data_IF_619584655594
#
_entry.id   IF_619584655594
#
_cell.length_a   1.000
_cell.length_b   1.000
_cell.length_c   1.000
_cell.angle_alpha   90.00
_cell.angle_beta   90.00
_cell.angle_gamma   90.00
#
_symmetry.space_group_name_H-M   'P 1'
#
loop_
_entity.id
_entity.type
_entity.pdbx_description
1 polymer ?
#
# COMPACT_ATOMS: atom_id res chain seq x y z
N UNK A 1 -13.33 1.49 -43.23
CA UNK A 1 -13.54 2.79 -43.81
C UNK A 1 -14.96 3.27 -42.80
N UNK A 2 -14.80 4.47 -42.19
CA UNK A 2 -15.94 5.03 -41.47
C UNK A 2 -16.50 5.81 -42.68
N UNK A 3 -17.86 6.05 -42.40
CA UNK A 3 -18.87 6.60 -43.79
C UNK A 3 -19.05 7.99 -43.20
N UNK A 4 -19.07 9.14 -44.04
CA UNK A 4 -19.28 10.26 -43.75
C UNK A 4 -20.55 11.13 -43.01
N UNK A 5 -21.12 10.80 -42.57
CA UNK A 5 -22.41 10.71 -41.82
C UNK A 5 -22.90 11.98 -41.18
N UNK A 6 -22.51 13.23 -41.26
CA UNK A 6 -22.76 14.68 -40.90
C UNK A 6 -23.28 15.90 -42.15
N UNK A 7 -23.42 17.16 -41.38
CA UNK A 7 -24.14 18.44 -42.30
C UNK A 7 -22.94 18.96 -42.65
N UNK A 8 -22.94 19.58 -43.06
CA UNK A 8 -22.19 20.57 -43.92
C UNK A 8 -22.33 22.03 -42.96
N UNK A 9 -21.61 22.96 -42.72
CA UNK A 9 -21.77 24.17 -42.43
C UNK A 9 -23.33 25.60 -42.78
N UNK A 10 -23.44 24.95 -44.11
CA UNK A 10 -24.37 25.62 -44.84
C UNK A 10 -25.53 24.62 -44.43
N UNK A 11 -25.54 24.02 -43.88
CA UNK A 11 -26.41 22.87 -43.53
C UNK A 11 -27.55 21.85 -44.01
N UNK A 12 -26.73 21.41 -45.61
CA UNK A 12 -26.83 20.78 -46.57
C UNK A 12 -26.20 19.07 -45.67
N UNK A 13 -26.66 18.07 -46.62
CA UNK A 13 -25.81 16.77 -45.95
C UNK A 13 -24.99 16.84 -46.82
N UNK A 14 -23.55 15.77 -46.56
CA UNK A 14 -22.36 16.23 -47.13
C UNK A 14 -22.71 15.07 -48.32
N UNK A 15 -23.51 13.82 -48.28
CA UNK A 15 -23.88 12.50 -49.24
C UNK A 15 -25.38 12.13 -49.13
N UNK A 16 -25.96 11.58 -50.09
CA UNK A 16 -27.33 11.04 -50.12
C UNK A 16 -27.17 9.79 -48.99
N UNK A 17 -26.17 9.06 -48.17
CA UNK A 17 -26.04 8.19 -47.35
C UNK A 17 -26.50 9.10 -45.73
N UNK A 18 -25.66 10.04 -45.52
CA UNK A 18 -25.92 10.87 -44.66
C UNK A 18 -26.92 11.03 -44.03
N UNK A 19 -28.04 11.59 -45.71
CA UNK A 19 -29.31 11.65 -45.15
C UNK A 19 -30.09 10.75 -44.93
N UNK A 20 -29.81 9.46 -45.59
CA UNK A 20 -30.78 7.96 -45.53
C UNK A 20 -30.56 8.28 -44.27
N UNK A 21 -29.18 8.04 -43.50
CA UNK A 21 -28.83 7.72 -42.27
C UNK A 21 -29.71 8.54 -41.27
N UNK A 22 -29.42 9.88 -41.55
CA UNK A 22 -30.33 10.85 -40.87
C UNK A 22 -31.83 10.33 -40.47
N UNK A 23 -32.52 10.18 -41.44
CA UNK A 23 -34.13 10.00 -41.63
C UNK A 23 -34.27 8.44 -40.81
N UNK A 24 -33.48 7.72 -41.03
CA UNK A 24 -33.50 6.55 -40.66
C UNK A 24 -33.40 6.46 -38.19
N UNK A 25 -32.38 7.26 -38.51
CA UNK A 25 -32.10 7.70 -36.93
C UNK A 25 -33.36 8.52 -36.29
N UNK A 26 -33.56 9.35 -37.14
CA UNK A 26 -35.11 10.23 -36.54
C UNK A 26 -35.65 8.91 -36.45
N UNK A 27 -36.22 8.41 -37.03
CA UNK A 27 -37.69 7.08 -37.68
C UNK A 27 -37.15 6.11 -36.21
N UNK A 28 -36.10 5.82 -35.69
CA UNK A 28 -35.71 4.90 -34.61
C UNK A 28 -36.08 5.92 -33.50
N UNK A 29 -35.08 7.23 -33.39
CA UNK A 29 -35.86 7.23 -31.76
C UNK A 29 -36.70 7.10 -31.16
N UNK A 30 -37.95 7.77 -32.41
CA UNK A 30 -39.21 7.21 -31.93
C UNK A 30 -39.92 5.87 -31.58
N UNK A 31 -39.15 4.71 -31.93
CA UNK A 31 -39.48 3.50 -31.40
C UNK A 31 -38.85 2.99 -30.62
N UNK A 32 -37.34 3.35 -30.34
CA UNK A 32 -36.69 3.01 -29.34
C UNK A 32 -36.84 3.51 -27.98
N UNK A 33 -37.00 3.15 -26.66
CA UNK A 33 -36.80 4.04 -25.29
C UNK A 33 -35.66 4.67 -25.11
N UNK A 34 -34.70 4.19 -26.03
CA UNK A 34 -32.71 5.08 -25.30
C UNK A 34 -32.53 5.09 -26.80
N UNK A 35 -31.96 6.35 -26.57
CA UNK A 35 -30.99 7.57 -27.59
C UNK A 35 -30.38 6.75 -28.01
N UNK A 36 -29.43 5.70 -27.39
CA UNK A 36 -28.46 5.12 -27.93
C UNK A 36 -28.49 3.72 -28.63
N UNK A 37 -29.80 3.47 -27.73
CA UNK A 37 -30.16 2.01 -28.94
C UNK A 37 -30.64 2.43 -30.56
N UNK A 38 -31.05 3.59 -30.67
CA UNK A 38 -31.19 4.07 -31.85
C UNK A 38 -29.74 4.42 -32.90
N UNK A 39 -29.16 5.18 -32.17
CA UNK A 39 -27.88 4.87 -32.85
C UNK A 39 -27.12 3.55 -32.96
N UNK A 40 -27.48 2.74 -32.39
CA UNK A 40 -26.84 1.16 -33.02
C UNK A 40 -27.30 1.00 -33.79
N UNK A 41 -28.59 0.56 -33.55
CA UNK A 41 -29.47 -0.12 -34.32
C UNK A 41 -29.06 0.83 -36.52
N UNK A 42 -28.92 2.25 -36.36
CA UNK A 42 -28.65 2.95 -37.50
C UNK A 42 -27.18 2.65 -38.05
N UNK A 43 -26.19 3.10 -36.96
CA UNK A 43 -24.57 3.39 -36.91
C UNK A 43 -23.84 1.90 -37.21
N UNK A 44 -24.66 0.68 -36.25
CA UNK A 44 -23.62 -0.46 -35.88
C UNK A 44 -23.15 0.03 -34.76
N UNK A 45 -22.72 -0.97 -33.89
CA UNK A 45 -21.98 -0.77 -32.84
C UNK A 45 -20.94 0.05 -32.62
N UNK A 46 -21.02 0.76 -31.56
CA UNK A 46 -20.05 1.48 -31.61
C UNK A 46 -18.35 1.13 -31.22
N UNK A 47 -17.42 1.77 -32.14
CA UNK A 47 -15.83 0.94 -31.90
C UNK A 47 -15.03 2.36 -30.95
N UNK A 48 -14.54 1.33 -30.29
CA UNK A 48 -13.51 2.21 -29.30
C UNK A 48 -12.50 2.43 -30.48
N UNK A 49 -12.04 4.20 -30.23
CA UNK A 49 -10.90 4.88 -30.87
C UNK A 49 -9.59 4.57 -30.13
N UNK A 50 -8.79 4.48 -31.31
CA UNK A 50 -7.55 4.48 -30.50
C UNK A 50 -6.65 5.74 -30.18
N UNK A 51 -5.97 6.04 -28.93
CA UNK A 51 -5.29 7.49 -28.66
C UNK A 51 -3.75 7.10 -28.74
N UNK A 52 -2.76 8.07 -29.85
CA UNK A 52 -1.67 7.78 -29.67
C UNK A 52 -0.84 7.20 -28.79
N UNK A 53 0.03 6.73 -28.91
CA UNK A 53 0.76 6.42 -27.28
C UNK A 53 0.06 5.84 -26.03
N UNK A 54 -1.46 5.42 -26.18
CA UNK A 54 -2.29 5.18 -25.00
C UNK A 54 -2.99 4.16 -25.01
N UNK A 55 -3.22 3.66 -26.49
CA UNK A 55 -3.42 2.61 -26.65
C UNK A 55 -5.56 2.21 -26.94
N UNK A 56 -6.06 1.88 -26.74
CA UNK A 56 -7.78 1.81 -27.00
C UNK A 56 -7.83 2.66 -26.13
N UNK A 57 -8.93 3.43 -26.53
CA UNK A 57 -9.73 4.69 -25.47
C UNK A 57 -11.17 4.33 -25.07
N UNK A 58 -11.63 4.73 -24.41
CA UNK A 58 -12.85 3.99 -23.73
C UNK A 58 -14.00 4.91 -24.95
N UNK A 59 -15.44 4.44 -25.00
CA UNK A 59 -16.66 4.84 -25.99
C UNK A 59 -16.83 6.15 -25.16
N UNK A 60 -17.79 7.06 -25.82
CA UNK A 60 -18.91 7.56 -25.56
C UNK A 60 -19.85 6.50 -24.19
N UNK A 61 -20.37 5.45 -25.32
CA UNK A 61 -21.34 4.64 -24.39
C UNK A 61 -20.88 4.13 -22.77
N UNK A 62 -19.33 3.89 -23.15
CA UNK A 62 -19.06 3.67 -21.82
C UNK A 62 -19.16 4.58 -20.56
N UNK A 63 -18.66 5.19 -20.96
CA UNK A 63 -18.98 7.03 -19.94
C UNK A 63 -20.27 7.32 -19.82
N UNK A 64 -21.33 6.88 -20.02
CA UNK A 64 -22.44 6.80 -19.87
C UNK A 64 -23.17 5.81 -18.85
N UNK A 65 -22.59 4.48 -19.21
CA UNK A 65 -22.78 3.39 -18.72
C UNK A 65 -21.66 3.13 -17.52
N UNK A 66 -20.35 4.14 -17.25
CA UNK A 66 -19.17 3.81 -16.37
C UNK A 66 -19.72 4.17 -14.71
N UNK A 67 -21.22 4.92 -14.71
CA UNK A 67 -20.95 4.52 -13.05
C UNK A 67 -21.10 2.93 -12.60
N UNK A 68 -21.21 1.91 -13.04
CA UNK A 68 -20.96 0.96 -12.78
C UNK A 68 -20.19 -0.18 -12.56
N UNK A 69 -18.83 0.04 -14.00
CA UNK A 69 -18.40 -0.74 -14.17
C UNK A 69 -16.70 -0.16 -14.59
N UNK A 70 -16.30 1.44 -14.49
CA UNK A 70 -14.92 1.54 -14.41
C UNK A 70 -14.20 1.24 -13.22
N UNK A 71 -13.47 0.04 -13.46
CA UNK A 71 -12.68 -0.81 -12.64
C UNK A 71 -12.19 -1.64 -13.36
N UNK A 72 -11.35 -1.69 -14.32
CA UNK A 72 -10.38 -2.90 -14.44
C UNK A 72 -10.06 -4.05 -13.78
N UNK A 73 -10.69 -4.93 -14.83
CA UNK A 73 -11.27 -6.25 -14.17
C UNK A 73 -9.53 -6.87 -13.81
N UNK A 74 -9.00 -6.27 -13.30
CA UNK A 74 -8.16 -7.50 -12.74
C UNK A 74 -9.05 -8.71 -12.20
N UNK A 75 -8.79 -9.70 -12.49
CA UNK A 75 -9.62 -10.79 -12.40
C UNK A 75 -10.18 -10.55 -10.86
N UNK A 76 -11.67 -10.52 -10.02
CA UNK A 76 -11.60 -10.08 -9.16
C UNK A 76 -11.35 -11.49 -8.25
N UNK A 77 -10.78 -12.62 -8.58
CA UNK A 77 -10.26 -14.01 -8.21
C UNK A 77 -8.75 -13.17 -7.31
N UNK A 78 -8.24 -12.57 -8.60
CA UNK A 78 -7.03 -12.76 -8.27
C UNK A 78 -6.35 -11.51 -7.17
N UNK A 79 -7.35 -9.81 -7.29
CA UNK A 79 -7.80 -9.35 -6.34
C UNK A 79 -8.10 -9.64 -5.00
N UNK A 80 -8.97 -11.01 -4.89
CA UNK A 80 -9.43 -11.03 -3.24
C UNK A 80 -8.39 -11.93 -2.89
N UNK A 81 -7.77 -12.93 -3.89
CA UNK A 81 -6.62 -13.55 -3.04
C UNK A 81 -5.06 -13.11 -2.35
N UNK A 82 -5.45 -11.52 -3.23
CA UNK A 82 -3.97 -11.11 -2.69
C UNK A 82 -4.35 -10.24 -1.41
N UNK A 83 -5.90 -9.81 -1.35
CA UNK A 83 -6.55 -9.27 -0.06
C UNK A 83 -6.22 -10.35 0.97
N UNK A 84 -6.85 -11.44 0.69
CA UNK A 84 -6.80 -12.33 1.97
C UNK A 84 -5.44 -12.55 2.13
N UNK A 85 -4.40 -12.92 1.27
CA UNK A 85 -3.05 -13.07 2.12
C UNK A 85 -2.36 -12.11 2.86
N UNK A 86 -3.09 -10.38 2.16
CA UNK A 86 -2.63 -9.16 3.02
C UNK A 86 -3.08 -9.26 4.56
N UNK A 87 -4.36 -9.66 4.65
CA UNK A 87 -5.34 -9.64 5.45
C UNK A 87 -4.15 -10.46 7.08
N UNK A 88 -3.88 -11.71 6.36
CA UNK A 88 -3.60 -13.08 7.19
C UNK A 88 -2.32 -12.75 7.23
N UNK A 89 -1.48 -11.73 6.48
CA UNK A 89 -0.48 -10.93 7.51
C UNK A 89 -0.07 -10.20 8.39
N UNK A 90 -1.17 -9.41 7.64
CA UNK A 90 -1.67 -7.88 9.05
C UNK A 90 -2.14 -8.65 10.78
N UNK A 91 -2.65 -10.00 10.72
CA UNK A 91 -3.46 -10.35 11.79
C UNK A 91 -2.04 -11.09 12.65
N UNK A 92 -0.99 -11.59 11.51
CA UNK A 92 0.16 -12.42 12.54
C UNK A 92 1.42 -11.34 13.26
N UNK A 93 1.40 -10.15 12.18
CA UNK A 93 1.98 -9.09 12.79
C UNK A 93 1.85 -8.43 14.04
N UNK A 94 0.55 -8.23 14.02
CA UNK A 94 -0.41 -7.85 15.40
C UNK A 94 -0.01 -8.47 16.22
N UNK A 95 -0.47 -9.97 15.98
CA UNK A 95 0.06 -11.06 17.28
C UNK A 95 1.63 -10.80 17.70
N UNK A 96 2.54 -10.40 16.77
CA UNK A 96 3.81 -10.69 17.07
C UNK A 96 4.55 -9.50 17.88
N UNK A 97 3.23 -8.22 17.39
CA UNK A 97 3.71 -7.04 18.27
C UNK A 97 3.03 -6.65 19.78
N UNK A 98 1.83 -7.57 20.05
CA UNK A 98 1.39 -8.12 21.18
C UNK A 98 2.55 -9.03 21.96
N UNK A 99 2.92 -9.96 21.20
CA UNK A 99 4.11 -10.53 21.78
C UNK A 99 5.56 -9.67 22.61
N UNK A 100 5.97 -9.41 21.46
CA UNK A 100 6.76 -7.99 21.98
C UNK A 100 7.05 -6.92 22.75
N UNK A 101 5.39 -6.52 23.17
CA UNK A 101 4.54 -5.43 23.99
C UNK A 101 5.03 -6.27 25.38
N UNK A 102 4.48 -7.78 25.35
CA UNK A 102 4.72 -8.51 26.75
C UNK A 102 6.00 -8.52 26.77
N UNK A 103 6.94 -8.62 26.16
CA UNK A 103 8.23 -9.18 26.37
C UNK A 103 9.15 -8.00 26.92
N UNK A 104 8.99 -7.05 26.45
CA UNK A 104 9.55 -5.57 26.98
C UNK A 104 8.65 -5.32 28.50
N UNK A 105 7.54 -5.42 28.76
CA UNK A 105 7.03 -5.33 29.89
C UNK A 105 7.81 -6.20 31.08
N UNK A 106 7.91 -7.22 30.53
CA UNK A 106 8.77 -8.63 31.54
C UNK A 106 10.24 -7.84 31.64
N UNK A 107 10.55 -7.76 30.64
CA UNK A 107 12.09 -7.27 30.51
C UNK A 107 12.13 -5.83 32.00
N UNK A 108 11.05 -4.92 31.58
CA UNK A 108 11.16 -3.79 32.32
C UNK A 108 11.08 -3.99 34.27
N UNK A 109 10.26 -5.06 34.22
CA UNK A 109 9.48 -5.86 35.61
C UNK A 109 10.97 -6.60 36.14
N UNK A 110 12.05 -7.24 35.36
CA UNK A 110 13.23 -7.47 35.61
C UNK A 110 13.98 -6.59 35.71
N UNK A 111 14.29 -5.29 35.21
CA UNK A 111 15.22 -4.73 35.43
C UNK A 111 14.99 -3.69 36.77
N UNK A 112 13.81 -3.59 37.18
CA UNK A 112 12.84 -2.97 38.10
C UNK A 112 13.58 -3.86 39.31
N UNK A 113 13.84 -5.07 39.24
CA UNK A 113 13.83 -5.36 40.44
C UNK A 113 15.50 -5.89 40.82
N UNK A 114 16.15 -5.85 39.74
CA UNK A 114 17.79 -5.59 39.96
C UNK A 114 18.48 -4.47 40.40
N UNK A 115 17.37 -3.52 40.16
CA UNK A 115 17.83 -2.00 40.10
C UNK A 115 17.76 -1.75 41.73
N UNK A 116 16.73 -2.47 42.51
CA UNK A 116 15.98 -2.53 44.04
C UNK A 116 17.36 -3.09 44.87
N UNK A 117 17.70 -4.20 44.05
CA UNK A 117 18.42 -5.12 44.90
C UNK A 117 19.81 -4.39 45.10
N UNK A 118 20.49 -3.89 44.25
CA UNK A 118 21.69 -2.98 44.38
C UNK A 118 21.29 -2.30 45.33
N UNK A 119 20.40 -1.58 45.64
CA UNK A 119 20.44 -0.31 46.62
C UNK A 119 20.92 -1.07 47.94
N UNK A 120 20.14 -2.51 48.54
CA UNK A 120 20.56 -2.89 49.59
C UNK A 120 20.98 -3.62 49.97
N UNK A 121 22.42 -3.52 49.03
CA UNK A 121 24.06 -4.19 49.43
C UNK A 121 24.65 -3.29 49.77
N UNK A 122 24.53 -1.91 49.90
CA UNK A 122 25.16 -0.90 50.92
C UNK A 122 24.60 -0.63 52.37
N UNK A 123 24.00 -1.13 53.03
CA UNK A 123 23.77 -0.37 54.35
C UNK A 123 23.89 -2.13 55.11
N UNK A 124 25.01 -2.67 55.53
CA UNK A 124 25.43 -3.27 56.28
C UNK A 124 26.96 -3.05 56.67
N UNK A 125 27.24 -1.41 56.87
CA UNK A 125 28.53 -1.56 58.26
C UNK A 125 27.61 -1.80 59.35
N UNK A 126 28.37 -2.64 60.16
CA UNK A 126 28.14 -3.43 61.42
C UNK A 126 29.45 -2.52 61.93
N UNK A 127 29.63 -1.76 62.81
CA UNK A 127 31.06 -1.48 63.42
C UNK A 127 31.09 -2.73 64.27
N UNK A 128 32.98 -3.19 63.81
CA UNK A 128 33.52 -3.99 64.82
C UNK A 128 34.60 -3.23 65.36
N UNK A 129 34.16 -2.88 66.55
CA UNK A 129 35.41 -2.74 67.71
C UNK A 129 36.31 -4.04 68.00
N UNK A 130 37.53 -3.95 67.80
CA UNK A 130 38.21 -5.00 67.82
C UNK A 130 40.16 -4.71 67.57
N UNK A 131 40.65 -4.09 68.75
CA UNK A 131 42.04 -4.58 68.91
C UNK A 131 42.91 -4.44 67.58
N UNK A 132 44.39 -3.03 67.74
CA UNK A 132 45.48 -2.96 68.23
C UNK A 132 46.16 -4.46 68.36
N UNK A 133 47.01 -4.55 67.00
CA UNK A 133 48.62 -4.98 67.16
C UNK A 133 49.16 -5.07 65.83
N UNK A 134 49.98 -4.19 64.83
CA UNK A 134 51.16 -4.17 65.17
C UNK A 134 52.13 -4.89 63.84
N UNK A 135 52.92 -4.01 63.27
CA UNK A 135 53.94 -4.10 62.42
C UNK A 135 54.32 -5.53 61.91
N UNK A 136 54.13 -5.36 60.37
CA UNK A 136 55.45 -5.51 59.96
C UNK A 136 55.66 -5.25 58.35
N UNK A 137 57.67 -5.15 58.74
CA UNK A 137 58.03 -4.33 57.18
C UNK A 137 58.07 -5.45 56.31
N UNK A 138 57.81 -4.66 54.95
CA UNK A 138 59.37 -4.57 53.43
C UNK A 138 58.31 -3.86 52.48
N UNK A 139 59.46 -3.19 52.09
CA UNK A 139 59.34 -2.16 50.67
C UNK A 139 59.24 -2.66 49.36
N UNK A 140 59.10 -1.93 48.30
CA UNK A 140 58.83 -2.61 47.20
C UNK A 140 60.26 -2.20 46.73
N UNK A 141 60.45 -3.24 45.70
CA UNK A 141 61.43 -3.29 44.55
C UNK A 141 60.15 -2.97 42.98
N UNK A 142 60.87 -2.17 42.58
CA UNK A 142 61.48 -1.60 41.25
C UNK A 142 61.75 -2.91 40.27
N UNK A 143 61.14 -2.92 39.14
CA UNK A 143 61.58 -3.26 37.82
C UNK A 143 60.93 -3.48 36.77
N UNK A 144 60.60 -2.56 35.78
CA UNK A 144 59.79 -2.40 34.26
C UNK A 144 60.44 -3.47 33.78
N UNK A 145 59.82 -4.00 32.76
CA UNK A 145 60.32 -4.23 31.24
C UNK A 145 58.87 -4.11 30.57
N UNK A 146 59.41 -3.14 29.75
CA UNK A 146 58.24 -2.96 28.41
C UNK A 146 58.92 -4.18 26.96
N UNK A 147 57.79 -4.68 26.23
CA UNK A 147 57.65 -4.77 25.17
C UNK A 147 56.09 -5.22 24.59
N UNK A 148 55.75 -4.27 23.86
CA UNK A 148 56.07 -3.70 22.08
C UNK A 148 55.80 -5.24 20.94
N UNK A 149 54.60 -5.49 20.31
CA UNK A 149 55.05 -5.32 19.21
C UNK A 149 54.67 -7.05 18.82
N UNK A 150 54.03 -7.56 18.14
CA UNK A 150 53.27 -7.10 16.52
C UNK A 150 52.62 -8.00 15.84
N UNK A 151 51.63 -7.96 14.93
CA UNK A 151 50.53 -8.41 14.28
C UNK A 151 50.01 -9.87 14.55
#
# INVERSE_FOLDING_TARGET
>A
MYSICHKKSDGSFVNDEAKEKYEQLQAEIGKTPSPNEAFVNVFGKEHPGYVRCMGLGITPSQITTSTSHSVRSMSSSEANEKMEKMQAEIDRLKKRDSEVDMLKEQIAFLMQMQNSRDKHAMDIESPIDGRRSSESSHQPDDRGTTSLGTN
#
